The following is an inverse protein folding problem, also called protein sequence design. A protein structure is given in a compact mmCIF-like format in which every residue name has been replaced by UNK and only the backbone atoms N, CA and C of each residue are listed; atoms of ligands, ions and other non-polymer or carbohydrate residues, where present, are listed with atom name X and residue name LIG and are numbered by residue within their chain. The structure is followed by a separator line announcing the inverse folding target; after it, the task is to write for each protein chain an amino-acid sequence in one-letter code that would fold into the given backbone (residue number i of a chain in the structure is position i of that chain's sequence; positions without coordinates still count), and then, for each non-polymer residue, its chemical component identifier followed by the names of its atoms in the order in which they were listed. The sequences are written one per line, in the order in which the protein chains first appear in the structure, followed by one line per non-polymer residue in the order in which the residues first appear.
data_IF_651374679359
#
_entry.id   IF_651374679359
#
_cell.length_a   1.000
_cell.length_b   1.000
_cell.length_c   1.000
_cell.angle_alpha   90.00
_cell.angle_beta   90.00
_cell.angle_gamma   90.00
#
_symmetry.space_group_name_H-M   'P 1'
#
loop_
_entity.id
_entity.type
_entity.pdbx_description
1 polymer ?
#
# COMPACT_ATOMS: atom_id res chain seq x y z
N UNK A 1 -3.03 29.63 5.56
CA UNK A 1 -4.83 29.82 4.07
C UNK A 1 -5.32 30.70 5.52
N UNK A 2 -6.32 31.31 4.54
CA UNK A 2 -7.89 31.84 5.01
C UNK A 2 -8.45 31.70 3.88
N UNK A 3 -9.67 31.42 5.35
CA UNK A 3 -10.85 30.53 3.73
C UNK A 3 -11.83 31.16 4.59
N UNK A 4 -12.82 31.40 3.55
CA UNK A 4 -14.61 31.95 4.31
C UNK A 4 -15.60 30.64 3.29
N UNK A 5 -15.44 29.80 4.11
CA UNK A 5 -16.70 28.57 3.32
C UNK A 5 -17.73 29.34 3.11
N UNK A 6 -18.67 28.80 1.33
CA UNK A 6 -19.28 29.33 0.99
C UNK A 6 -20.76 27.94 0.96
N UNK A 7 -20.19 27.14 1.40
CA UNK A 7 -21.53 25.66 2.18
C UNK A 7 -21.01 25.39 3.21
N UNK A 8 -22.13 24.66 4.23
CA UNK A 8 -22.61 24.28 4.99
C UNK A 8 -20.74 23.08 5.41
N UNK A 9 -20.68 22.42 4.33
CA UNK A 9 -19.92 21.11 4.58
C UNK A 9 -18.95 21.48 3.80
N UNK A 10 -17.51 21.71 4.26
CA UNK A 10 -16.11 21.83 3.34
C UNK A 10 -15.23 20.60 4.26
N UNK A 11 -14.39 20.16 3.12
CA UNK A 11 -13.25 19.37 3.41
C UNK A 11 -11.85 20.15 3.15
N UNK A 12 -11.03 19.82 3.86
CA UNK A 12 -9.81 20.30 3.90
C UNK A 12 -8.98 19.45 3.68
N UNK A 13 -7.95 19.21 2.78
CA UNK A 13 -7.14 17.94 2.71
C UNK A 13 -6.16 18.54 1.85
N UNK A 14 -4.68 17.92 3.02
CA UNK A 14 -2.92 18.39 2.30
C UNK A 14 -3.24 17.70 0.76
N UNK A 15 -3.36 16.56 0.82
CA UNK A 15 -3.26 16.15 -1.12
C UNK A 15 -4.64 15.77 -0.96
N UNK A 16 -4.26 15.43 -2.76
CA UNK A 16 -5.75 14.83 -3.14
C UNK A 16 -6.24 13.52 -2.32
N UNK A 17 -7.37 13.27 -1.95
CA UNK A 17 -7.59 12.09 -1.22
C UNK A 17 -8.15 11.27 -1.61
N UNK A 18 -7.39 10.21 -1.03
CA UNK A 18 -7.71 8.74 -1.63
C UNK A 18 -8.66 7.99 -0.59
N UNK A 19 -9.77 8.20 -0.59
CA UNK A 19 -10.77 7.37 0.15
C UNK A 19 -10.14 6.32 0.83
N UNK A 20 -10.94 5.50 2.15
CA UNK A 20 -11.07 3.97 1.76
C UNK A 20 -12.14 2.76 0.92
N UNK A 21 -12.97 3.67 0.66
CA UNK A 21 -14.12 3.29 -0.96
C UNK A 21 -13.53 3.61 -2.59
N UNK A 22 -12.43 3.93 -2.60
CA UNK A 22 -11.58 3.94 -3.61
C UNK A 22 -10.92 2.81 -3.05
N UNK A 23 -9.97 2.66 -2.01
CA UNK A 23 -9.33 1.69 -2.05
C UNK A 23 -9.83 0.31 -1.95
N UNK A 24 -10.87 0.37 -1.62
CA UNK A 24 -11.94 -1.16 -1.88
C UNK A 24 -12.21 -1.32 -3.17
N UNK A 25 -12.21 -0.19 -4.00
CA UNK A 25 -13.10 0.00 -5.45
C UNK A 25 -11.29 -0.98 -6.49
N UNK A 26 -10.88 -0.40 -5.74
CA UNK A 26 -8.99 -0.80 -6.34
C UNK A 26 -8.90 -2.12 -6.32
N UNK A 27 -9.08 -2.68 -5.43
CA UNK A 27 -9.18 -4.25 -4.45
C UNK A 27 -10.28 -5.02 -5.52
N UNK A 28 -11.46 -4.64 -5.74
CA UNK A 28 -12.33 -5.30 -6.40
C UNK A 28 -12.03 -5.65 -7.95
N UNK A 29 -11.23 -4.62 -8.93
CA UNK A 29 -11.31 -4.02 -9.53
C UNK A 29 -9.79 -4.78 -9.84
N UNK A 30 -8.79 -5.39 -9.10
CA UNK A 30 -7.71 -5.62 -9.29
C UNK A 30 -8.04 -7.55 -9.25
N UNK A 31 -9.01 -7.79 -8.65
CA UNK A 31 -9.41 -8.91 -8.89
C UNK A 31 -10.34 -9.28 -9.97
N UNK A 32 -10.90 -8.33 -11.09
CA UNK A 32 -11.11 -9.35 -11.92
C UNK A 32 -10.36 -9.56 -13.31
N UNK A 33 -9.09 -9.60 -12.57
CA UNK A 33 -7.94 -10.03 -13.74
C UNK A 33 -7.30 -11.26 -13.46
N UNK A 34 -7.57 -12.15 -14.13
CA UNK A 34 -6.76 -13.33 -14.13
C UNK A 34 -5.39 -13.49 -13.42
N UNK A 35 -5.35 -14.52 -12.42
CA UNK A 35 -4.10 -14.76 -11.83
C UNK A 35 -3.74 -13.42 -11.11
N UNK A 36 -5.30 -12.93 -10.48
CA UNK A 36 -5.15 -11.96 -9.10
C UNK A 36 -5.64 -12.63 -8.01
N UNK A 37 -5.22 -12.79 -6.94
CA UNK A 37 -5.48 -12.69 -6.09
C UNK A 37 -5.74 -12.10 -4.89
N UNK A 38 -6.47 -11.98 -3.29
CA UNK A 38 -6.85 -11.25 -2.32
C UNK A 38 -6.70 -12.26 -1.59
N UNK A 39 -5.59 -12.03 -0.65
CA UNK A 39 -5.11 -12.30 0.90
C UNK A 39 -6.04 -11.41 1.71
N UNK A 40 -6.42 -11.79 2.78
CA UNK A 40 -6.84 -10.94 3.75
C UNK A 40 -5.66 -11.47 5.12
N UNK A 41 -4.31 -10.71 5.39
CA UNK A 41 -3.57 -11.47 5.77
C UNK A 41 -3.88 -11.29 7.90
N UNK A 42 -4.78 -10.58 8.16
CA UNK A 42 -5.77 -10.13 9.19
C UNK A 42 -6.57 -8.89 9.35
N UNK A 43 -6.33 -8.62 11.01
CA UNK A 43 -6.92 -7.27 11.09
C UNK A 43 -6.27 -6.51 11.76
N UNK A 44 -6.78 -5.10 11.50
CA UNK A 44 -5.69 -3.79 12.36
C UNK A 44 -6.21 -3.82 13.61
N UNK A 45 -6.17 -2.75 14.37
CA UNK A 45 -6.98 -2.50 15.85
C UNK A 45 -8.25 -2.38 15.61
N UNK A 46 -8.63 -1.48 14.60
CA UNK A 46 -9.96 -0.81 14.45
C UNK A 46 -10.34 -1.97 13.93
N UNK A 47 -9.89 -3.70 13.41
CA UNK A 47 -10.60 -4.58 12.79
C UNK A 47 -10.82 -4.39 11.16
N UNK A 48 -10.09 -3.38 10.55
CA UNK A 48 -9.66 -3.14 9.18
C UNK A 48 -8.88 -4.30 8.36
N UNK A 49 -9.47 -4.98 7.55
CA UNK A 49 -8.71 -6.14 6.48
C UNK A 49 -7.02 -5.12 6.63
N UNK A 50 -6.09 -6.15 6.40
CA UNK A 50 -5.36 -6.08 5.70
C UNK A 50 -4.99 -6.62 4.36
N UNK A 51 -5.54 -6.06 3.28
CA UNK A 51 -5.35 -6.74 2.09
C UNK A 51 -4.03 -6.75 1.37
N UNK A 52 -3.72 -8.10 1.03
CA UNK A 52 -2.59 -8.48 0.00
C UNK A 52 -3.02 -8.97 -1.23
N UNK A 53 -3.12 -8.34 -2.41
CA UNK A 53 -2.77 -8.60 -3.85
C UNK A 53 -2.04 -9.61 -3.83
N UNK A 54 -2.10 -10.64 -4.70
CA UNK A 54 -1.12 -11.31 -5.43
C UNK A 54 -1.47 -11.79 -6.75
N UNK A 55 -0.13 -11.67 -7.16
CA UNK A 55 -0.43 -11.03 -8.85
C UNK A 55 0.54 -12.53 -9.18
N UNK A 56 0.26 -13.70 -10.02
CA UNK A 56 1.44 -14.57 -10.95
C UNK A 56 1.15 -15.68 -9.45
N UNK A 57 1.61 -16.72 -10.30
CA UNK A 57 1.75 -18.34 -9.02
C UNK A 57 2.61 -18.73 -8.78
N UNK A 58 2.66 -19.12 -7.98
CA UNK A 58 4.53 -19.09 -7.20
C UNK A 58 4.94 -20.08 -7.43
N UNK A 59 6.46 -20.35 -7.97
CA UNK A 59 7.58 -21.09 -8.40
C UNK A 59 8.98 -21.01 -8.47
N UNK A 60 9.34 -21.89 -8.74
CA UNK A 60 10.77 -21.94 -7.65
C UNK A 60 11.74 -20.84 -8.45
N UNK A 61 11.02 -20.54 -10.08
CA UNK A 61 12.28 -20.02 -11.40
C UNK A 61 11.54 -18.75 -10.82
N UNK A 62 10.58 -18.35 -9.95
CA UNK A 62 10.04 -16.68 -9.95
C UNK A 62 10.83 -16.22 -8.78
N UNK A 63 11.19 -14.78 -8.63
CA UNK A 63 11.52 -14.11 -7.78
C UNK A 63 10.15 -13.60 -6.90
N UNK A 64 9.86 -13.02 -6.08
CA UNK A 64 8.82 -12.53 -5.38
C UNK A 64 9.45 -10.69 -4.67
N UNK A 65 8.87 -10.01 -5.70
CA UNK A 65 8.01 -8.59 -5.97
C UNK A 65 7.37 -8.60 -4.76
N UNK A 66 7.97 -7.16 -3.82
CA UNK A 66 6.75 -6.83 -2.65
C UNK A 66 6.43 -5.57 -3.16
N UNK A 67 5.25 -4.78 -3.13
CA UNK A 67 5.20 -3.55 -2.73
C UNK A 67 4.69 -2.58 -1.96
N UNK A 68 4.27 -2.08 -1.65
CA UNK A 68 3.67 -1.68 -0.09
C UNK A 68 3.39 -0.18 -0.32
N UNK A 69 2.51 0.09 0.42
CA UNK A 69 2.14 2.07 -0.06
C UNK A 69 1.52 2.57 0.97
N UNK A 70 1.45 3.62 1.45
CA UNK A 70 0.71 4.38 2.40
C UNK A 70 0.84 3.89 3.96
N UNK A 71 2.46 3.39 4.10
CA UNK A 71 2.31 3.38 5.94
C UNK A 71 1.90 4.66 6.46
N UNK A 72 2.14 6.23 6.28
CA UNK A 72 1.81 7.11 6.51
C UNK A 72 0.38 7.19 5.95
N UNK A 73 -0.68 7.67 6.75
CA UNK A 73 -2.17 7.78 5.88
C UNK A 73 -2.20 9.30 5.43
N UNK A 74 -1.46 10.14 5.59
CA UNK A 74 -1.95 11.68 5.11
C UNK A 74 -0.85 11.52 3.36
N UNK A 75 -0.03 10.21 3.56
CA UNK A 75 0.58 10.51 1.94
C UNK A 75 -0.25 9.50 0.96
N UNK A 76 -1.37 10.70 1.15
CA UNK A 76 -2.39 9.75 -0.35
C UNK A 76 -2.20 9.52 -1.46
N UNK A 77 -1.14 10.28 -1.79
CA UNK A 77 -0.26 10.08 -3.48
C UNK A 77 0.04 8.81 -3.38
N UNK A 78 0.65 7.94 -2.16
CA UNK A 78 1.42 6.77 -2.37
C UNK A 78 0.19 5.74 -2.78
N UNK A 79 -0.84 5.61 -2.46
CA UNK A 79 -2.22 4.73 -3.02
C UNK A 79 -2.28 5.29 -4.47
N UNK A 80 -2.51 6.67 -4.92
CA UNK A 80 -2.93 7.22 -6.17
C UNK A 80 -1.43 6.24 -7.28
N UNK A 81 -0.41 6.83 -6.57
CA UNK A 81 0.66 5.61 -7.43
C UNK A 81 0.61 4.58 -7.08
N UNK A 82 -0.23 3.32 -6.57
CA UNK A 82 -0.34 2.10 -6.05
C UNK A 82 -1.57 1.64 -7.54
N UNK A 83 -2.72 2.67 -7.44
CA UNK A 83 -3.45 2.36 -8.54
C UNK A 83 -2.88 2.51 -9.93
N UNK A 84 -2.01 3.68 -10.61
CA UNK A 84 -1.14 3.72 -12.00
C UNK A 84 -0.53 2.73 -11.79
N UNK A 85 -0.25 1.73 -10.70
CA UNK A 85 1.27 0.98 -10.92
C UNK A 85 0.06 -0.37 -11.18
N UNK A 86 -1.20 -0.44 -10.57
CA UNK A 86 -1.86 -1.85 -10.99
C UNK A 86 -2.38 -2.03 -12.10
N UNK A 87 -2.61 -1.10 -12.25
CA UNK A 87 -3.48 -0.57 -14.16
C UNK A 87 -2.10 -0.75 -14.66
N UNK A 88 -1.41 -0.41 -14.91
CA UNK A 88 -0.06 -0.78 -15.61
C UNK A 88 0.31 -2.42 -15.96
N UNK A 89 0.61 -2.79 -14.70
CA UNK A 89 0.94 -4.00 -14.16
C UNK A 89 -0.07 -5.35 -14.71
N UNK A 90 -0.93 -4.82 -14.90
CA UNK A 90 -2.28 -5.89 -15.00
C UNK A 90 -2.82 -5.40 -16.01
N UNK A 91 -2.22 -4.98 -16.93
CA UNK A 91 -2.89 -4.32 -18.73
C UNK A 91 -2.16 -5.27 -19.49
N UNK A 92 -2.82 -6.07 -20.03
CA UNK A 92 -2.34 -6.91 -21.16
C UNK A 92 -1.81 -6.97 -22.55
N UNK A 93 -1.68 -5.72 -23.01
CA UNK A 93 -1.16 -5.24 -23.97
C UNK A 93 0.60 -4.33 -23.41
N UNK A 94 0.59 -4.03 -22.38
CA UNK A 94 1.74 -3.76 -21.64
C UNK A 94 2.86 -4.99 -21.92
N UNK A 95 4.14 -5.21 -22.78
CA UNK A 95 4.80 -6.52 -22.67
C UNK A 95 5.64 -6.40 -21.63
N UNK A 96 6.38 -4.71 -20.95
CA UNK A 96 7.31 -4.88 -20.18
C UNK A 96 6.28 -5.16 -18.52
N UNK A 97 5.30 -5.22 -18.29
CA UNK A 97 3.90 -5.95 -17.50
C UNK A 97 4.12 -7.08 -17.95
N UNK A 98 4.34 -7.70 -18.72
CA UNK A 98 3.91 -9.10 -19.04
C UNK A 98 5.46 -10.08 -18.84
N UNK A 99 6.32 -9.40 -19.30
CA UNK A 99 7.59 -10.04 -18.99
C UNK A 99 8.08 -10.32 -17.68
N UNK A 100 7.17 -8.92 -16.85
CA UNK A 100 7.51 -9.15 -15.17
C UNK A 100 6.99 -9.78 -14.23
N UNK A 101 5.59 -10.46 -15.24
CA UNK A 101 4.81 -11.37 -14.25
C UNK A 101 5.16 -13.01 -14.87
N UNK A 102 5.81 -12.68 -15.53
CA UNK A 102 5.94 -14.00 -16.08
C UNK A 102 7.54 -14.38 -15.13
N UNK A 103 8.53 -13.27 -14.74
CA UNK A 103 9.61 -13.85 -13.67
C UNK A 103 9.15 -13.61 -12.47
N UNK A 104 8.22 -13.12 -12.12
CA UNK A 104 8.26 -12.32 -10.64
C UNK A 104 6.46 -12.85 -10.45
N UNK A 105 6.19 -13.20 -8.44
CA UNK A 105 5.21 -13.09 -8.40
C UNK A 105 5.14 -11.68 -7.54
N UNK A 106 4.07 -10.59 -7.72
CA UNK A 106 3.83 -9.46 -6.83
C UNK A 106 2.57 -9.77 -5.82
N UNK A 107 3.73 -9.70 -4.83
CA UNK A 107 2.98 -9.42 -3.35
C UNK A 107 2.57 -7.83 -3.22
N UNK A 108 1.26 -7.26 -3.31
CA UNK A 108 0.81 -5.67 -3.03
C UNK A 108 0.07 -5.23 -2.24
N UNK A 109 0.66 -5.00 -0.95
CA UNK A 109 -0.39 -4.25 -0.01
C UNK A 109 -0.70 -2.41 -0.60
N UNK A 110 -1.72 -2.42 -0.99
CA UNK A 110 -1.78 -0.67 -1.45
C UNK A 110 -1.96 0.17 -0.41
N UNK A 111 -2.47 -0.16 0.97
CA UNK A 111 -2.52 0.37 2.09
C UNK A 111 -1.95 -0.13 3.44
N UNK A 112 -1.12 0.33 3.51
CA UNK A 112 -0.38 -0.36 4.91
C UNK A 112 -1.04 0.98 6.83
N UNK A 113 -1.83 0.91 6.16
CA UNK A 113 -2.61 2.25 7.48
C UNK A 113 -3.82 2.19 6.97
N UNK A 114 -4.38 1.11 7.24
CA UNK A 114 -6.09 1.48 6.90
C UNK A 114 -6.67 2.15 7.70
N UNK A 115 -6.39 1.86 9.45
CA UNK A 115 -7.16 2.61 10.04
C UNK A 115 -6.54 4.09 10.64
N UNK A 116 -5.43 4.41 10.30
CA UNK A 116 -5.20 5.50 9.91
C UNK A 116 -5.74 6.38 8.80
N UNK A 117 -5.63 5.87 7.72
CA UNK A 117 -6.65 6.60 6.34
C UNK A 117 -8.25 6.73 6.82
N UNK A 118 -8.12 6.03 7.21
CA UNK A 118 -9.81 5.87 7.69
C UNK A 118 -10.29 6.95 9.20
N UNK A 119 -9.45 7.37 9.98
CA UNK A 119 -9.77 8.41 10.65
C UNK A 119 -9.02 9.56 10.31
N UNK A 120 -8.34 9.59 9.36
CA UNK A 120 -7.61 11.10 8.37
C UNK A 120 -6.27 11.47 10.05
N UNK A 121 -5.59 9.97 10.17
CA UNK A 121 -4.49 11.04 10.73
C UNK A 121 -3.34 11.02 9.41
N UNK A 122 -2.67 11.91 9.89
CA UNK A 122 -1.34 12.31 9.23
C UNK A 122 -0.22 11.07 8.75
N UNK A 123 0.45 10.78 9.98
CA UNK A 123 1.35 9.80 10.08
C UNK A 123 1.44 8.74 11.02
N UNK A 124 0.15 8.43 11.90
CA UNK A 124 0.17 7.25 12.81
C UNK A 124 -0.81 6.48 12.61
N UNK A 125 -0.71 5.00 13.05
CA UNK A 125 -1.98 4.33 13.04
C UNK A 125 -2.98 4.31 13.99
N UNK A 126 -3.69 3.56 14.40
CA UNK A 126 -4.63 3.84 15.35
C UNK A 126 -4.05 3.51 16.92
N UNK A 127 -3.16 3.00 17.47
CA UNK A 127 -2.29 3.35 18.46
C UNK A 127 -1.22 4.02 18.37
N UNK A 128 -1.29 5.32 17.50
CA UNK A 128 -0.23 6.45 17.53
C UNK A 128 1.36 5.56 17.03
N UNK A 129 1.55 5.02 16.70
CA UNK A 129 2.76 4.40 16.13
C UNK A 129 3.01 4.83 14.82
N UNK A 130 4.08 4.77 14.34
CA UNK A 130 4.90 5.25 13.45
C UNK A 130 5.20 3.65 12.63
N UNK A 131 4.65 3.59 11.27
CA UNK A 131 4.58 2.09 10.91
C UNK A 131 6.06 2.15 10.82
N UNK A 132 6.62 3.13 9.88
CA UNK A 132 7.77 2.75 9.52
C UNK A 132 8.94 3.04 10.04
N UNK A 133 8.83 2.56 11.76
CA UNK A 133 9.66 2.49 12.84
C UNK A 133 9.57 1.53 13.54
N UNK A 134 8.69 0.84 13.08
CA UNK A 134 7.70 -0.60 13.83
C UNK A 134 8.43 -1.62 13.14
N UNK A 135 9.17 -1.80 12.15
CA UNK A 135 9.53 -2.76 11.83
C UNK A 135 10.52 -4.17 12.30
N UNK A 136 11.83 -3.14 13.13
CA UNK A 136 12.46 -4.09 13.48
C UNK A 136 11.67 -4.96 14.84
N UNK A 137 10.78 -4.40 15.56
CA UNK A 137 9.76 -5.22 16.63
C UNK A 137 9.02 -5.04 16.66
N UNK A 138 7.64 -5.51 15.34
CA UNK A 138 6.62 -4.79 15.72
C UNK A 138 5.79 -6.26 16.03
N UNK A 139 4.41 -5.63 16.82
CA UNK A 139 4.21 -6.30 18.10
C UNK A 139 2.49 -5.80 17.63
N UNK A 140 1.27 -6.76 17.81
CA UNK A 140 -0.31 -6.91 17.29
C UNK A 140 -0.88 -5.84 18.17
N UNK A 141 -0.51 -5.77 19.20
CA UNK A 141 -1.21 -4.95 20.31
C UNK A 141 -0.94 -3.45 19.57
N UNK A 142 0.40 -2.68 18.76
CA UNK A 142 0.74 -1.84 18.74
C UNK A 142 0.83 -1.50 17.73
N UNK A 143 1.30 -2.65 16.34
CA UNK A 143 1.43 -2.39 14.64
C UNK A 143 1.51 -3.64 14.12
N UNK A 144 -0.01 -3.91 14.00
CA UNK A 144 -0.29 -5.27 13.26
C UNK A 144 -0.09 -5.19 12.23
N UNK A 145 -0.46 -4.02 11.12
CA UNK A 145 -0.05 -3.87 10.31
C UNK A 145 0.67 -4.07 9.51
N UNK A 146 2.32 -3.62 9.95
CA UNK A 146 3.62 -4.57 10.23
C UNK A 146 4.00 -5.60 10.49
N UNK A 147 3.02 -6.03 11.36
CA UNK A 147 3.23 -7.92 11.95
C UNK A 147 3.17 -8.29 10.99
N UNK A 148 2.04 -8.37 10.40
CA UNK A 148 1.17 -9.23 9.31
C UNK A 148 2.08 -9.63 8.29
N UNK A 149 2.17 -8.27 7.68
CA UNK A 149 3.16 -7.73 6.06
C UNK A 149 4.71 -8.64 6.60
N UNK A 150 5.01 -8.55 7.61
CA UNK A 150 6.76 -8.88 7.76
C UNK A 150 6.60 -10.29 7.92
N UNK A 151 5.66 -10.88 8.52
CA UNK A 151 5.20 -12.37 8.83
C UNK A 151 5.38 -13.03 8.07
N UNK A 152 4.23 -12.26 6.50
CA UNK A 152 4.06 -12.42 5.23
C UNK A 152 5.20 -12.87 4.91
N UNK A 153 6.20 -11.99 4.36
CA UNK A 153 7.15 -11.23 3.87
C UNK A 153 8.06 -12.35 3.76
N UNK A 154 8.34 -12.67 5.67
CA UNK A 154 9.57 -13.57 5.70
C UNK A 154 9.08 -15.03 5.49
N UNK A 155 7.85 -15.40 5.47
CA UNK A 155 7.41 -17.03 4.92
C UNK A 155 7.49 -17.07 3.43
N UNK A 156 7.23 -15.69 2.05
CA UNK A 156 7.44 -16.07 1.10
C UNK A 156 8.56 -15.36 0.51
N UNK A 157 9.25 -14.96 1.61
CA UNK A 157 10.63 -14.60 0.43
C UNK A 157 10.67 -12.56 0.24
N UNK A 158 11.51 -11.89 0.02
CA UNK A 158 11.38 -10.63 -0.90
C UNK A 158 12.95 -10.68 -1.88
N UNK A 159 12.54 -10.79 -2.73
CA UNK A 159 13.55 -10.43 -3.53
C UNK A 159 13.50 -8.98 -3.98
N UNK A 160 12.70 -8.26 -3.69
CA UNK A 160 12.64 -7.19 -3.85
C UNK A 160 11.60 -6.56 -3.64
N UNK A 161 11.69 -5.32 -2.66
CA UNK A 161 10.54 -4.61 -1.94
C UNK A 161 10.72 -2.71 -2.51
N UNK A 162 8.96 -2.57 -2.93
CA UNK A 162 9.39 -1.02 -2.63
C UNK A 162 8.38 -0.57 -1.79
N UNK A 163 8.89 0.32 -1.16
CA UNK A 163 8.15 1.22 -0.04
C UNK A 163 7.70 2.52 -0.96
N UNK A 164 6.58 2.80 -0.91
CA UNK A 164 5.92 4.07 -1.64
C UNK A 164 5.44 4.59 -0.41
N UNK A 165 5.69 6.43 -0.43
CA UNK A 165 5.92 7.09 0.30
C UNK A 165 5.54 8.09 -0.45
N UNK A 166 4.70 9.56 0.34
CA UNK A 166 4.70 10.78 -0.45
C UNK A 166 5.84 11.79 0.84
N UNK A 167 6.41 12.71 -0.33
CA UNK A 167 6.85 13.83 0.69
C UNK A 167 6.10 14.88 0.50
N UNK A 168 6.16 15.76 1.42
CA UNK A 168 5.27 17.03 1.68
C UNK A 168 6.11 18.26 1.05
N UNK A 169 7.50 18.33 1.23
CA UNK A 169 8.44 19.46 0.27
C UNK A 169 9.24 19.27 -0.76
N UNK A 170 9.39 17.96 -1.16
CA UNK A 170 9.83 18.22 -2.11
C UNK A 170 8.80 17.40 -3.51
N UNK A 171 8.77 18.57 -4.86
CA UNK A 171 8.03 18.38 -6.15
C UNK A 171 8.69 17.30 -6.92
N UNK A 172 8.90 16.17 -6.60
CA UNK A 172 10.18 15.75 -7.44
C UNK A 172 9.40 14.14 -6.41
N UNK A 173 9.33 13.22 -8.03
CA UNK A 173 9.48 12.03 -8.20
C UNK A 173 11.21 11.02 -7.48
N UNK A 174 11.38 10.76 -6.74
CA UNK A 174 12.55 10.19 -6.47
C UNK A 174 12.79 8.39 -6.08
N UNK A 175 13.52 8.20 -6.03
CA UNK A 175 14.03 6.81 -5.51
C UNK A 175 15.26 7.04 -4.51
N UNK A 176 14.88 6.24 -3.05
CA UNK A 176 15.69 6.44 -1.97
C UNK A 176 15.75 4.65 -1.44
N UNK A 177 17.41 4.34 -1.64
CA UNK A 177 17.79 2.48 -1.58
C UNK A 177 18.75 2.72 -0.06
N UNK A 178 18.35 2.13 0.21
CA UNK A 178 19.40 1.90 1.39
C UNK A 178 20.57 1.48 0.84
N UNK A 179 22.05 1.78 1.45
CA UNK A 179 23.14 1.38 0.63
C UNK A 179 23.49 0.44 1.98
N UNK A 180 23.59 -0.97 1.54
CA UNK A 180 23.95 -1.88 2.11
C UNK A 180 26.05 -1.52 2.86
#
# INVERSE_FOLDING_TARGET
IRHKPLHDAVEYAYFAPYTMEQHARLIARAQQTDGVSLDVLGETLDGQAMDLLRIGEPSSDKQNFWAIARQHPGESMAEWWMEGFLDRLLDPSDRAAQELRERAVFHIVPNMNPDGSRRGHLRTNAAGANLNREWSEPAMDRSPEVYLVRERMLATGADFCLDVHGDEALPYNFLAGMMG
#
